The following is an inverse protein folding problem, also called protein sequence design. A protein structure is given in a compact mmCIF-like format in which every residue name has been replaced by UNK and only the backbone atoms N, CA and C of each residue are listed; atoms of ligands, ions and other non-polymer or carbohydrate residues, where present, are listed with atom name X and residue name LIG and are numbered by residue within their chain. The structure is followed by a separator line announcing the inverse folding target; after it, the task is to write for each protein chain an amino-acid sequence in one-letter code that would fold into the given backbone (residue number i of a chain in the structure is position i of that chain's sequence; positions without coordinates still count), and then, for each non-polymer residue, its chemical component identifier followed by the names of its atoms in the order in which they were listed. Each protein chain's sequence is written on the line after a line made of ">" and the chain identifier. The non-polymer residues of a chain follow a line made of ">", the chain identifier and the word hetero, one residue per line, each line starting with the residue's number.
data_IF_594254442968
#
_entry.id   IF_594254442968
#
_cell.length_a   1.000
_cell.length_b   1.000
_cell.length_c   1.000
_cell.angle_alpha   90.00
_cell.angle_beta   90.00
_cell.angle_gamma   90.00
#
_symmetry.space_group_name_H-M   'P 1'
#
loop_
_entity.id
_entity.type
_entity.pdbx_description
1 polymer ?
#
# COMPACT_ATOMS: atom_id res chain seq x y z
N UNK A 1 -9.49 15.99 33.47
CA UNK A 1 -9.95 15.00 31.79
C UNK A 1 -9.61 15.54 31.37
N UNK A 2 -8.40 15.67 30.64
CA UNK A 2 -7.62 15.61 29.65
C UNK A 2 -7.30 13.99 28.61
N UNK A 3 -7.08 13.46 29.42
CA UNK A 3 -6.62 11.79 29.04
C UNK A 3 -7.66 11.32 28.19
N UNK A 4 -8.45 11.46 27.95
CA UNK A 4 -9.75 10.85 26.73
C UNK A 4 -9.74 11.71 25.21
N UNK A 5 -9.75 12.71 25.46
CA UNK A 5 -9.42 13.79 24.24
C UNK A 5 -7.93 13.43 23.81
N UNK A 6 -6.74 12.90 24.46
CA UNK A 6 -5.54 12.42 23.48
C UNK A 6 -5.99 11.56 23.04
N UNK A 7 -6.58 10.66 23.91
CA UNK A 7 -7.02 9.35 23.54
C UNK A 7 -7.62 9.06 21.99
N UNK A 8 -8.82 9.52 22.25
CA UNK A 8 -9.26 10.38 20.84
C UNK A 8 -8.90 10.39 19.69
N UNK A 9 -7.97 11.88 20.08
CA UNK A 9 -6.59 12.23 19.12
C UNK A 9 -5.93 10.91 18.43
N UNK A 10 -5.54 10.71 19.72
CA UNK A 10 -4.44 9.08 19.04
C UNK A 10 -4.89 8.16 18.25
N UNK A 11 -6.20 7.78 18.65
CA UNK A 11 -7.31 6.66 17.87
C UNK A 11 -7.38 7.14 17.04
N UNK A 12 -8.01 8.49 16.41
CA UNK A 12 -8.37 9.22 14.91
C UNK A 12 -7.33 8.54 14.21
N UNK A 13 -6.02 9.35 14.54
CA UNK A 13 -4.71 9.08 13.50
C UNK A 13 -4.42 7.68 13.30
N UNK A 14 -4.37 7.15 14.69
CA UNK A 14 -4.53 5.58 14.40
C UNK A 14 -5.29 4.81 13.06
N UNK A 15 -6.47 5.10 13.29
CA UNK A 15 -8.19 5.06 12.27
C UNK A 15 -7.15 5.00 10.92
N UNK A 16 -6.76 6.49 10.78
CA UNK A 16 -6.97 7.27 9.48
C UNK A 16 -5.58 6.72 9.06
N UNK A 17 -4.36 6.15 9.26
CA UNK A 17 -3.04 5.17 9.00
C UNK A 17 -3.68 4.18 8.86
N UNK A 18 -4.31 3.55 9.26
CA UNK A 18 -4.70 2.24 9.32
C UNK A 18 -5.79 1.65 8.05
N UNK A 19 -7.02 3.12 7.33
CA UNK A 19 -7.37 2.90 6.64
C UNK A 19 -6.71 3.13 5.31
N UNK A 20 -6.02 4.18 5.79
CA UNK A 20 -5.08 4.75 4.33
C UNK A 20 -3.92 3.43 3.78
N UNK A 21 -2.88 2.80 4.85
CA UNK A 21 -2.09 2.16 4.60
C UNK A 21 -2.40 0.87 4.61
N UNK A 22 -3.40 0.40 5.67
CA UNK A 22 -3.73 -1.01 5.68
C UNK A 22 -5.09 -0.97 4.30
N UNK A 23 -6.03 -0.56 4.19
CA UNK A 23 -7.92 -0.76 3.31
C UNK A 23 -7.13 -0.12 1.65
N UNK A 24 -6.04 0.88 1.64
CA UNK A 24 -5.55 1.15 0.34
C UNK A 24 -5.50 0.46 -0.35
N UNK A 25 -4.66 -0.50 -0.41
CA UNK A 25 -3.81 -1.18 -0.75
C UNK A 25 -5.05 -2.46 -1.43
N UNK A 26 -5.92 -2.97 -0.77
CA UNK A 26 -7.47 -3.38 -0.53
C UNK A 26 -8.12 -3.10 -1.95
N UNK A 27 -7.88 -1.93 -1.97
CA UNK A 27 -8.91 -0.69 -2.73
C UNK A 27 -8.14 -1.02 -4.08
N UNK A 28 -7.15 -0.39 -4.41
CA UNK A 28 -6.41 -1.14 -5.39
C UNK A 28 -6.24 -2.36 -5.79
N UNK A 29 -6.24 -3.22 -5.46
CA UNK A 29 -6.47 -4.82 -5.79
C UNK A 29 -7.72 -4.64 -6.17
N UNK A 30 -9.24 -4.36 -5.41
CA UNK A 30 -10.25 -4.31 -6.09
C UNK A 30 -10.79 -3.22 -7.41
N UNK A 31 -9.94 -2.73 -7.73
CA UNK A 31 -9.76 -1.33 -8.40
C UNK A 31 -9.18 -2.57 -10.10
N UNK A 32 -8.07 -3.08 -10.07
CA UNK A 32 -7.70 -4.09 -10.53
C UNK A 32 -8.23 -5.18 -11.06
N UNK A 33 -8.90 -5.41 -10.46
CA UNK A 33 -10.14 -6.66 -10.45
C UNK A 33 -11.23 -6.04 -11.48
N UNK A 34 -11.48 -5.00 -10.74
CA UNK A 34 -12.69 -4.25 -12.04
C UNK A 34 -12.22 -3.72 -13.00
N UNK A 35 -10.65 -3.32 -13.50
CA UNK A 35 -10.23 -3.12 -14.42
C UNK A 35 -10.29 -4.46 -15.46
N UNK A 36 -9.53 -6.02 -14.82
CA UNK A 36 -9.70 -6.66 -15.85
C UNK A 36 -10.64 -7.12 -16.10
N UNK A 37 -12.10 -6.86 -15.40
CA UNK A 37 -13.23 -7.38 -16.03
C UNK A 37 -14.10 -6.53 -17.03
N UNK A 38 -13.95 -5.53 -16.83
CA UNK A 38 -13.92 -4.61 -18.25
C UNK A 38 -13.04 -4.21 -19.37
N UNK A 39 -12.09 -5.05 -19.15
CA UNK A 39 -10.90 -5.89 -20.61
C UNK A 39 -11.81 -6.24 -21.12
N UNK A 40 -12.66 -7.72 -20.71
CA UNK A 40 -13.06 -8.71 -21.54
C UNK A 40 -14.62 -8.63 -21.29
N UNK A 41 -15.17 -7.80 -20.96
CA UNK A 41 -16.93 -7.18 -21.14
C UNK A 41 -16.64 -7.35 -22.33
N UNK A 42 -18.31 -8.01 -22.55
CA UNK A 42 -19.12 -7.61 -23.59
C UNK A 42 -18.49 -7.53 -25.00
N UNK A 43 -17.25 -9.06 -25.01
CA UNK A 43 -16.82 -9.57 -26.25
C UNK A 43 -16.14 -8.71 -27.28
N UNK A 44 -15.75 -7.25 -26.65
CA UNK A 44 -14.89 -6.30 -27.40
C UNK A 44 -13.77 -6.45 -26.90
N UNK A 45 -12.74 -6.73 -26.93
CA UNK A 45 -11.09 -7.04 -25.95
C UNK A 45 -11.08 -5.21 -25.78
N UNK A 46 -10.39 -4.80 -24.60
CA UNK A 46 -10.32 -3.77 -24.23
C UNK A 46 -8.79 -3.90 -23.77
N UNK A 47 -7.73 -3.56 -24.42
CA UNK A 47 -6.50 -3.85 -24.15
C UNK A 47 -5.69 -2.97 -22.65
N UNK A 48 -6.72 -1.79 -22.87
CA UNK A 48 -6.32 -0.63 -22.34
C UNK A 48 -6.93 -1.12 -20.37
N UNK A 49 -7.99 -1.48 -20.50
CA UNK A 49 -8.51 -2.34 -19.26
C UNK A 49 -7.70 -3.79 -18.66
N UNK A 50 -7.04 -4.17 -19.59
CA UNK A 50 -5.77 -5.48 -19.09
C UNK A 50 -4.50 -4.22 -19.00
N UNK A 51 -3.73 -3.38 -19.29
CA UNK A 51 -2.49 -2.88 -18.59
C UNK A 51 -2.78 -2.39 -17.48
N UNK A 52 -3.90 -1.12 -17.55
CA UNK A 52 -4.22 -0.85 -16.18
C UNK A 52 -4.65 -1.66 -15.16
N UNK A 53 -5.26 -3.00 -15.47
CA UNK A 53 -5.64 -3.76 -13.97
C UNK A 53 -3.63 -4.14 -13.37
N UNK A 54 -2.93 -4.87 -14.53
CA UNK A 54 -1.56 -5.27 -14.01
C UNK A 54 -1.23 -4.22 -13.81
N UNK A 55 -1.08 -3.12 -14.29
CA UNK A 55 -0.31 -1.88 -13.90
C UNK A 55 -0.96 -1.74 -11.90
N UNK A 56 -2.13 -1.75 -11.89
CA UNK A 56 -2.82 -1.92 -10.33
C UNK A 56 -2.14 -3.08 -9.54
N UNK A 57 -2.69 -4.62 -10.25
CA UNK A 57 -1.58 -4.80 -9.34
C UNK A 57 0.04 -4.65 -8.94
N UNK A 58 0.73 -4.63 -9.92
CA UNK A 58 2.16 -3.97 -9.88
C UNK A 58 2.34 -3.00 -8.94
N UNK A 59 1.50 -2.25 -8.60
CA UNK A 59 1.75 -1.31 -7.53
C UNK A 59 1.64 -1.64 -5.66
N UNK A 60 0.46 -2.53 -6.30
CA UNK A 60 0.14 -3.61 -4.40
C UNK A 60 1.48 -4.47 -4.40
N UNK A 61 1.80 -4.84 -5.53
CA UNK A 61 2.80 -5.81 -5.06
C UNK A 61 4.10 -5.41 -4.29
N UNK A 62 4.68 -4.40 -5.43
CA UNK A 62 5.64 -3.51 -4.36
C UNK A 62 5.32 -2.72 -3.17
N UNK A 63 3.95 -2.30 -3.44
CA UNK A 63 3.33 -1.67 -1.37
C UNK A 63 3.73 -2.94 -0.80
N UNK A 64 3.57 -4.25 -1.23
CA UNK A 64 3.15 -4.98 0.09
C UNK A 64 4.80 -5.72 0.57
N UNK A 65 5.95 -5.70 -0.62
CA UNK A 65 7.45 -5.74 -0.73
C UNK A 65 8.26 -4.86 0.04
N UNK A 66 7.21 -3.38 -0.03
CA UNK A 66 8.24 -2.41 0.57
C UNK A 66 7.89 -3.15 2.19
N UNK A 67 6.44 -2.89 2.68
CA UNK A 67 5.98 -3.22 4.01
C UNK A 67 6.59 -4.18 4.41
N UNK A 68 6.63 -5.35 4.52
CA UNK A 68 7.36 -6.42 4.61
C UNK A 68 9.08 -5.93 4.76
N UNK A 69 9.37 -5.90 3.79
CA UNK A 69 11.14 -4.94 4.05
C UNK A 69 11.32 -4.29 5.22
N UNK A 70 10.18 -3.19 5.37
CA UNK A 70 9.98 -2.35 6.50
C UNK A 70 9.97 -3.33 8.17
N UNK A 71 9.16 -3.80 7.89
CA UNK A 71 8.98 -5.25 9.09
C UNK A 71 10.62 -5.65 9.38
N UNK A 72 10.76 -6.63 8.08
CA UNK A 72 11.64 -6.96 8.93
C UNK A 72 12.91 -6.50 8.88
N UNK A 73 13.47 -5.06 8.21
CA UNK A 73 14.82 -4.87 8.11
C UNK A 73 14.56 -4.01 9.66
N UNK A 74 13.37 -3.62 10.28
CA UNK A 74 13.37 -2.68 11.55
C UNK A 74 13.46 -4.17 12.51
N UNK A 75 13.32 -4.92 12.62
CA UNK A 75 13.40 -6.55 13.17
C UNK A 75 14.58 -6.79 13.39
N UNK A 76 15.80 -6.70 12.66
CA UNK A 76 16.69 -6.91 11.96
C UNK A 76 17.57 -5.79 12.66
N UNK A 77 17.12 -4.24 13.15
CA UNK A 77 18.31 -3.49 13.56
C UNK A 77 18.36 -2.81 12.54
N UNK A 78 17.72 -2.59 11.42
CA UNK A 78 18.08 -1.68 10.16
C UNK A 78 17.27 -0.93 10.25
N UNK A 79 17.11 0.29 9.17
CA UNK A 79 16.38 1.29 8.50
C UNK A 79 16.11 0.98 7.62
N UNK A 80 15.45 1.68 6.59
CA UNK A 80 15.06 2.04 5.40
C UNK A 80 15.29 3.43 5.13
N UNK A 81 15.94 3.94 4.13
CA UNK A 81 16.49 4.60 3.81
C UNK A 81 15.86 5.09 2.38
N UNK A 82 14.58 6.76 2.33
CA UNK A 82 14.15 6.74 0.83
C UNK A 82 14.90 7.70 0.34
N UNK A 83 15.99 8.61 0.92
CA UNK A 83 17.03 9.48 0.30
C UNK A 83 17.44 8.99 -1.08
N UNK A 84 17.05 7.75 -1.86
CA UNK A 84 17.04 7.60 -3.22
C UNK A 84 15.93 7.47 -3.78
N UNK A 85 15.90 6.91 -5.52
CA UNK A 85 14.88 6.85 -5.59
C UNK A 85 13.79 5.34 -5.72
N UNK A 86 15.00 4.62 -4.86
CA UNK A 86 14.56 3.12 -4.50
C UNK A 86 15.09 3.20 -2.81
N UNK A 87 14.00 2.59 -2.44
CA UNK A 87 14.29 2.11 -0.91
C UNK A 87 15.84 1.50 -0.75
N UNK A 88 16.82 1.82 0.46
CA UNK A 88 17.81 0.90 0.53
C UNK A 88 18.08 0.99 2.04
N UNK A 89 18.57 -0.38 2.54
CA UNK A 89 18.42 -0.72 3.91
C UNK A 89 19.81 -0.23 4.59
N UNK A 90 19.93 0.81 5.69
CA UNK A 90 20.86 1.61 6.46
C UNK A 90 20.95 0.80 7.59
N UNK A 91 22.32 1.15 8.15
CA UNK A 91 22.47 0.93 9.68
C UNK A 91 21.21 1.76 10.43
N UNK A 92 20.73 1.37 12.18
CA UNK A 92 20.11 2.37 12.27
C UNK A 92 21.61 2.76 13.21
N UNK A 93 21.81 4.05 13.38
CA UNK A 93 22.33 4.77 14.46
C UNK A 93 21.45 4.72 15.62
#
# INVERSE_FOLDING_TARGET
>A
MHNLGFALDGAWRVLLAGLLLGAGLPVLFALGIRSLAWADAGGVARPAGRTLGYGLFAVVILGVLLGITFIVATGFGKALSFEHIYPTIVPKH
#
